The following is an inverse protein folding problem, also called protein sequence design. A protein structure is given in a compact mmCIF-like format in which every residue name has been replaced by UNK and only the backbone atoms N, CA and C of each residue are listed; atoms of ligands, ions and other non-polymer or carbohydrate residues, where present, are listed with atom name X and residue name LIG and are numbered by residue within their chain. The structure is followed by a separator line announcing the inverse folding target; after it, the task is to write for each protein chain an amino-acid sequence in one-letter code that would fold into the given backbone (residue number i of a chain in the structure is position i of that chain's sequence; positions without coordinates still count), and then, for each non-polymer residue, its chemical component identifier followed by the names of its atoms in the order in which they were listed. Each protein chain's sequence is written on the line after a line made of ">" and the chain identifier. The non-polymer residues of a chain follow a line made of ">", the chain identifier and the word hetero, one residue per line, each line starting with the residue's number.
data_IF_298424854994
#
_entry.id   IF_298424854994
#
_cell.length_a   1.000
_cell.length_b   1.000
_cell.length_c   1.000
_cell.angle_alpha   90.00
_cell.angle_beta   90.00
_cell.angle_gamma   90.00
#
_symmetry.space_group_name_H-M   'P 1'
#
loop_
_entity.id
_entity.type
_entity.pdbx_description
1 polymer ?
#
# COMPACT_ATOMS: atom_id res chain seq x y z
N UNK A 1 6.78 18.84 -2.97
CA UNK A 1 7.21 17.87 -2.73
C UNK A 1 5.80 17.29 -3.22
N UNK A 2 5.59 16.43 -4.19
CA UNK A 2 4.41 16.13 -4.75
C UNK A 2 4.00 14.92 -4.39
N UNK A 3 2.66 14.51 -3.93
CA UNK A 3 2.40 13.36 -3.07
C UNK A 3 1.71 12.48 -3.84
N UNK A 4 2.29 11.34 -3.74
CA UNK A 4 2.25 9.89 -4.60
C UNK A 4 0.55 9.46 -4.53
N UNK A 5 0.08 9.66 -3.70
CA UNK A 5 -1.08 8.89 -3.11
C UNK A 5 -2.14 9.87 -3.51
N UNK A 6 -2.77 10.29 -4.71
CA UNK A 6 -4.36 11.01 -5.06
C UNK A 6 -4.92 10.53 -5.81
N UNK A 7 -5.95 10.86 -4.77
CA UNK A 7 -7.56 10.43 -5.29
C UNK A 7 -7.66 10.57 -7.28
N UNK A 8 -7.27 11.74 -7.48
CA UNK A 8 -7.91 12.16 -8.65
C UNK A 8 -7.30 11.33 -9.84
N UNK A 9 -5.47 10.96 -9.42
CA UNK A 9 -4.79 10.17 -10.18
C UNK A 9 -5.28 9.17 -10.60
N UNK A 10 -5.68 8.80 -9.57
CA UNK A 10 -6.28 6.79 -9.41
C UNK A 10 -7.44 7.16 -10.27
N UNK A 11 -8.53 8.07 -9.83
CA UNK A 11 -9.80 7.84 -10.68
C UNK A 11 -9.28 7.65 -12.23
N UNK A 12 -8.51 8.63 -12.62
CA UNK A 12 -8.25 8.59 -13.74
C UNK A 12 -7.76 7.37 -14.52
N UNK A 13 -6.65 7.18 -13.61
CA UNK A 13 -6.35 5.20 -14.39
C UNK A 13 -6.83 4.24 -13.94
N UNK A 14 -8.25 4.04 -12.91
CA UNK A 14 -9.39 3.14 -13.25
C UNK A 14 -10.40 3.57 -13.96
N UNK A 15 -10.78 4.34 -14.00
CA UNK A 15 -11.30 5.57 -15.30
C UNK A 15 -11.30 4.34 -16.65
N UNK A 16 -9.84 4.17 -16.80
CA UNK A 16 -9.38 3.44 -18.60
C UNK A 16 -8.97 2.25 -18.11
N UNK A 17 -9.35 1.70 -16.85
CA UNK A 17 -9.14 0.09 -17.05
C UNK A 17 -8.11 0.00 -16.09
N UNK A 18 -6.85 0.92 -15.55
CA UNK A 18 -5.70 0.55 -15.41
C UNK A 18 -5.73 0.42 -14.06
N UNK A 19 -4.59 -0.48 -13.73
CA UNK A 19 -3.97 -0.76 -12.20
C UNK A 19 -3.23 -0.01 -11.56
N UNK A 20 -3.22 0.36 -10.07
CA UNK A 20 -2.18 0.94 -9.49
C UNK A 20 -1.56 0.46 -8.23
N UNK A 21 -0.14 0.68 -7.89
CA UNK A 21 0.27 0.66 -6.51
C UNK A 21 1.24 1.85 -6.76
N UNK A 22 0.66 2.07 -4.89
CA UNK A 22 1.08 3.26 -4.61
C UNK A 22 1.52 3.44 -3.48
N UNK A 23 2.25 4.43 -2.89
CA UNK A 23 3.02 4.71 -1.76
C UNK A 23 1.98 5.45 -0.41
N UNK A 24 1.49 5.15 0.12
CA UNK A 24 0.93 5.62 1.33
C UNK A 24 1.49 6.45 1.99
N UNK A 25 1.38 7.83 2.41
CA UNK A 25 2.08 8.22 3.26
C UNK A 25 1.34 8.81 4.10
N UNK A 26 1.73 10.58 4.80
CA UNK A 26 0.53 10.98 5.62
C UNK A 26 -0.15 12.08 5.47
N UNK A 27 -0.31 12.25 3.71
CA UNK A 27 -1.25 12.89 2.76
C UNK A 27 -2.92 12.04 3.04
N UNK A 28 -3.07 10.60 3.40
CA UNK A 28 -3.90 10.11 3.17
C UNK A 28 -4.17 9.39 4.49
N UNK A 29 -4.25 10.68 5.44
CA UNK A 29 -4.28 9.62 7.34
C UNK A 29 -5.37 8.86 7.33
N UNK A 30 -6.59 8.55 7.09
CA UNK A 30 -7.33 7.87 7.04
C UNK A 30 -7.48 6.65 6.24
N UNK A 31 -6.79 6.76 5.33
CA UNK A 31 -6.51 5.42 4.41
C UNK A 31 -5.28 4.59 4.94
N UNK A 32 -4.06 5.63 5.45
CA UNK A 32 -3.15 4.91 6.03
C UNK A 32 -3.54 4.23 7.51
N UNK A 33 -4.29 5.08 8.09
CA UNK A 33 -5.17 4.11 9.51
C UNK A 33 -5.75 3.14 9.01
N UNK A 34 -6.48 2.88 7.97
CA UNK A 34 -7.46 1.17 7.49
C UNK A 34 -6.30 0.28 6.96
N UNK A 35 -5.54 0.90 6.34
CA UNK A 35 -4.65 -0.11 6.04
C UNK A 35 -3.76 -0.54 6.70
N UNK A 36 -3.65 0.23 8.27
CA UNK A 36 -2.54 -0.58 9.67
C UNK A 36 -3.27 -1.05 9.92
N UNK A 37 -4.77 -0.90 10.49
CA UNK A 37 -5.58 -1.98 10.94
C UNK A 37 -6.03 -2.89 10.27
N UNK A 38 -5.80 -3.44 8.83
CA UNK A 38 -5.95 -4.65 8.35
C UNK A 38 -4.99 -5.83 9.10
N UNK A 39 -5.65 -6.90 9.28
CA UNK A 39 -5.02 -8.82 10.17
C UNK A 39 -3.45 -8.89 9.74
N UNK A 40 -2.54 -7.71 9.72
CA UNK A 40 -0.97 -8.02 8.78
C UNK A 40 -0.44 -8.92 9.58
N UNK A 41 -0.96 -9.78 11.05
CA UNK A 41 0.11 -10.84 11.44
C UNK A 41 -0.61 -12.17 10.86
N UNK A 42 -1.18 -11.99 10.42
CA UNK A 42 -2.17 -13.52 10.23
C UNK A 42 -2.00 -13.46 8.83
N UNK A 43 -1.66 -12.51 7.47
CA UNK A 43 -1.33 -12.90 6.03
C UNK A 43 0.01 -13.26 6.10
N UNK A 44 0.18 -14.34 5.27
CA UNK A 44 1.56 -14.80 4.92
C UNK A 44 2.37 -14.00 4.61
N UNK A 45 3.94 -13.94 4.97
CA UNK A 45 4.90 -13.31 3.81
C UNK A 45 4.92 -13.63 2.71
N UNK A 46 4.68 -13.22 1.57
CA UNK A 46 5.39 -13.72 0.53
C UNK A 46 6.55 -13.45 0.37
N UNK A 47 7.23 -12.42 0.32
CA UNK A 47 8.49 -12.31 0.11
C UNK A 47 9.16 -11.66 1.41
N UNK A 48 10.43 -12.25 1.48
CA UNK A 48 11.49 -11.67 3.25
C UNK A 48 12.62 -11.19 2.25
N UNK A 49 12.86 -9.96 2.00
CA UNK A 49 14.58 -9.88 1.98
C UNK A 49 15.75 -9.14 2.82
N UNK A 50 16.80 -9.71 3.39
CA UNK A 50 17.21 -9.31 4.21
C UNK A 50 18.74 -8.38 3.75
N UNK A 51 19.23 -7.17 3.95
CA UNK A 51 20.57 -6.79 3.47
C UNK A 51 20.89 -6.15 4.88
N UNK A 52 22.66 -6.06 4.48
CA UNK A 52 23.17 -5.34 5.60
C UNK A 52 24.33 -4.61 4.61
N UNK A 53 24.07 -3.57 4.71
CA UNK A 53 25.27 -2.47 4.30
C UNK A 53 25.04 -0.77 4.45
N UNK A 54 26.43 -0.18 5.29
CA UNK A 54 26.83 1.18 5.33
C UNK A 54 26.21 0.97 6.61
N UNK A 55 26.63 -0.02 7.38
CA UNK A 55 26.04 -0.33 9.32
C UNK A 55 24.43 -0.68 9.77
N UNK A 56 23.90 -0.21 8.63
CA UNK A 56 22.35 -1.06 8.54
C UNK A 56 22.23 -2.11 8.23
N UNK A 57 21.51 -2.65 8.96
CA UNK A 57 20.61 -3.97 8.49
C UNK A 57 19.62 -3.75 8.17
N UNK A 58 18.96 -4.16 6.96
CA UNK A 58 17.54 -3.36 6.87
C UNK A 58 16.47 -5.16 6.09
N UNK A 59 15.58 -5.42 6.60
CA UNK A 59 14.00 -6.32 6.60
C UNK A 59 13.34 -5.55 5.48
N UNK A 60 13.02 -6.21 4.26
CA UNK A 60 12.18 -6.11 3.59
C UNK A 60 10.77 -7.14 3.66
N UNK A 61 9.91 -6.74 3.99
CA UNK A 61 8.61 -7.67 4.19
C UNK A 61 7.27 -7.16 3.21
N UNK A 62 7.27 -8.62 1.90
CA UNK A 62 6.35 -8.07 1.02
C UNK A 62 5.41 -8.84 1.34
N UNK A 63 3.84 -8.37 2.21
CA UNK A 63 2.45 -9.29 1.91
C UNK A 63 1.46 -8.32 1.07
N UNK A 64 0.68 -9.27 1.17
CA UNK A 64 -0.89 -9.13 -0.45
C UNK A 64 -1.61 -9.83 0.36
N UNK A 65 -2.76 -8.70 0.16
CA UNK A 65 -4.60 -9.62 1.02
C UNK A 65 -4.98 -8.95 -0.03
N UNK A 66 -6.24 -9.47 -0.30
CA UNK A 66 -7.46 -9.51 -1.05
C UNK A 66 -8.34 -8.42 -0.01
N UNK A 67 -8.96 -7.56 -0.24
CA UNK A 67 -9.94 -6.70 0.69
C UNK A 67 -11.39 -7.33 0.62
N UNK A 68 -11.93 -7.67 1.69
CA UNK A 68 -13.29 -8.17 1.42
C UNK A 68 -14.27 -7.37 1.35
N UNK A 69 -13.58 -6.24 1.45
CA UNK A 69 -14.95 -4.57 1.68
C UNK A 69 -13.40 -3.49 1.45
N UNK A 70 -13.86 -2.96 0.76
CA UNK A 70 -13.19 -1.26 0.09
C UNK A 70 -12.96 -0.85 0.70
N UNK A 71 -11.74 -0.47 0.71
CA UNK A 71 -10.97 0.39 1.82
C UNK A 71 -11.01 1.85 1.83
N UNK A 72 -12.11 2.38 0.83
CA UNK A 72 -12.57 3.99 1.12
C UNK A 72 -11.46 4.43 -0.12
N UNK A 73 -10.89 4.06 -0.83
CA UNK A 73 -9.86 4.57 -1.71
C UNK A 73 -10.19 4.08 -3.30
N UNK A 74 -10.29 4.93 -4.49
CA UNK A 74 -10.71 4.85 -5.74
C UNK A 74 -10.24 3.44 -6.58
N UNK A 75 -11.15 2.37 -6.54
CA UNK A 75 -10.49 1.56 -7.37
C UNK A 75 -10.12 -0.06 -6.50
N UNK A 76 -9.80 0.34 -5.03
CA UNK A 76 -9.69 -0.78 -3.68
C UNK A 76 -10.89 -1.31 -3.31
N UNK A 77 -11.16 -2.04 -3.76
CA UNK A 77 -12.65 -2.95 -3.21
C UNK A 77 -12.18 -3.92 -3.14
#
# INVERSE_FOLDING_TARGET
>A
MRCNCQRATVQAITDRGGHYILTIKNNQPNLRRRVKALPWKDIPSLAISREAGHGRRETRTLKATALAHGIGFPGAV
#
